data_IF_492413340917
#
_entry.id   IF_492413340917
#
_cell.length_a   1.000
_cell.length_b   1.000
_cell.length_c   1.000
_cell.angle_alpha   90.00
_cell.angle_beta   90.00
_cell.angle_gamma   90.00
#
_symmetry.space_group_name_H-M   'P 1'
#
loop_
_entity.id
_entity.type
_entity.pdbx_description
1 polymer ?
#
# COMPACT_ATOMS: atom_id res chain seq x y z
N UNK A 1 -2.07 15.64 5.07
CA UNK A 1 -2.00 15.36 3.81
C UNK A 1 -1.54 14.07 3.67
N UNK A 2 -1.92 12.99 2.47
CA UNK A 2 -1.56 11.68 2.28
C UNK A 2 -0.97 11.96 0.67
N UNK A 3 0.45 11.42 0.51
CA UNK A 3 0.96 11.40 -0.73
C UNK A 3 0.45 9.59 -1.46
N UNK A 4 0.14 9.49 -2.40
CA UNK A 4 0.36 7.77 -2.87
C UNK A 4 0.99 7.92 -3.87
N UNK A 5 1.78 7.13 -3.69
CA UNK A 5 3.12 7.08 -4.48
C UNK A 5 3.44 5.75 -5.16
N UNK A 6 4.30 5.99 -6.79
CA UNK A 6 4.93 5.02 -7.41
C UNK A 6 6.38 5.23 -7.27
N UNK A 7 6.54 6.05 -6.94
CA UNK A 7 8.47 6.37 -6.91
C UNK A 7 9.67 5.71 -6.82
N UNK A 8 8.84 4.87 -5.51
CA UNK A 8 9.53 3.48 -4.77
C UNK A 8 10.20 4.17 -3.38
N UNK A 9 10.91 3.69 -3.00
CA UNK A 9 10.67 3.80 -1.13
C UNK A 9 12.23 4.64 -1.35
N UNK A 10 13.32 4.67 -1.80
CA UNK A 10 14.16 5.69 -1.87
C UNK A 10 14.05 6.92 -2.04
N UNK A 11 12.67 7.11 -3.23
CA UNK A 11 12.39 7.87 -3.89
C UNK A 11 11.74 9.23 -3.10
N UNK A 12 10.70 8.12 -2.45
CA UNK A 12 9.78 8.79 -1.38
C UNK A 12 10.43 9.29 0.31
N UNK A 13 11.74 8.53 0.52
CA UNK A 13 12.14 9.02 1.53
C UNK A 13 12.82 9.95 1.43
N UNK A 14 13.57 10.46 0.10
CA UNK A 14 14.21 11.73 -0.54
C UNK A 14 13.10 13.20 -0.40
N UNK A 15 11.78 12.76 -0.47
CA UNK A 15 10.49 13.35 -1.37
C UNK A 15 10.42 13.91 0.54
N UNK A 16 9.80 12.77 1.40
CA UNK A 16 9.90 13.26 2.73
C UNK A 16 10.43 13.91 3.47
N UNK A 17 12.07 14.15 3.06
CA UNK A 17 12.98 14.80 3.66
C UNK A 17 13.27 16.23 3.41
N UNK A 18 12.57 16.69 2.26
CA UNK A 18 12.52 17.86 1.56
C UNK A 18 11.39 18.44 1.16
N UNK A 19 10.24 17.91 1.28
CA UNK A 19 8.65 18.56 1.80
C UNK A 19 7.88 18.41 2.81
N UNK A 20 7.57 19.70 3.14
CA UNK A 20 6.93 19.73 4.01
C UNK A 20 5.35 19.67 3.70
N UNK A 21 4.53 19.53 5.16
CA UNK A 21 3.24 19.25 4.99
C UNK A 21 2.60 17.69 4.47
N UNK A 22 3.78 16.93 4.14
CA UNK A 22 2.82 15.39 4.03
C UNK A 22 2.96 14.42 5.63
N UNK A 23 1.84 14.99 5.57
CA UNK A 23 2.13 13.56 6.64
C UNK A 23 2.28 12.11 6.55
N UNK A 24 2.23 11.72 5.64
CA UNK A 24 2.22 9.97 5.33
C UNK A 24 2.59 10.14 3.45
N UNK A 25 2.92 8.75 3.65
CA UNK A 25 3.54 8.34 1.98
C UNK A 25 3.04 7.05 1.85
N UNK A 26 1.94 6.91 1.16
CA UNK A 26 2.23 5.24 0.96
C UNK A 26 2.52 5.15 -0.52
N UNK A 27 3.94 4.12 -0.45
CA UNK A 27 5.02 3.85 -1.33
C UNK A 27 4.66 2.68 -2.36
N UNK A 28 5.01 2.26 -3.24
CA UNK A 28 4.77 1.66 -4.29
C UNK A 28 6.03 1.26 -5.07
N UNK A 29 6.03 0.37 -5.90
CA UNK A 29 7.49 0.40 -6.82
C UNK A 29 8.17 -0.77 -6.60
N UNK A 30 8.88 -0.81 -5.42
CA UNK A 30 10.39 -1.58 -5.53
C UNK A 30 10.17 -3.21 -5.02
N UNK A 31 8.90 -3.32 -4.45
CA UNK A 31 8.42 -4.46 -4.38
C UNK A 31 9.30 -5.37 -2.69
N UNK A 32 10.02 -4.34 -2.36
CA UNK A 32 10.60 -4.57 -0.55
C UNK A 32 9.38 -4.57 0.48
N UNK A 33 9.57 -5.34 1.45
CA UNK A 33 8.56 -4.75 2.80
C UNK A 33 9.56 -4.80 3.78
N UNK A 34 10.01 -3.13 3.88
CA UNK A 34 9.96 -2.86 5.02
C UNK A 34 9.39 -3.04 6.59
N UNK A 35 9.54 -3.93 7.36
CA UNK A 35 8.07 -4.55 8.20
C UNK A 35 7.26 -3.72 9.34
N UNK A 36 7.84 -2.60 9.17
CA UNK A 36 7.46 -0.95 10.22
C UNK A 36 8.04 0.22 9.44
N UNK A 37 6.80 1.14 9.38
CA UNK A 37 6.73 2.17 8.86
C UNK A 37 8.55 2.72 8.72
N UNK A 38 9.05 3.78 8.10
CA UNK A 38 9.86 4.42 8.78
C UNK A 38 9.50 6.65 8.54
N UNK A 39 10.17 6.69 9.60
CA UNK A 39 9.28 8.11 10.02
C UNK A 39 10.52 8.97 9.54
N UNK A 40 10.40 10.18 8.37
CA UNK A 40 11.61 10.88 8.32
C UNK A 40 11.41 12.65 8.50
N UNK A 41 12.42 12.39 9.63
CA UNK A 41 11.95 14.44 9.90
C UNK A 41 12.49 15.34 8.67
N UNK A 42 11.83 16.26 8.60
CA UNK A 42 11.97 17.42 8.26
C UNK A 42 11.36 18.82 8.36
N UNK A 43 11.76 19.77 7.32
CA UNK A 43 11.47 21.36 8.17
C UNK A 43 9.45 21.67 8.48
N UNK A 44 8.68 20.78 8.16
CA UNK A 44 7.60 20.67 9.01
C UNK A 44 7.25 19.94 9.96
N UNK A 45 8.26 18.96 10.28
CA UNK A 45 8.05 18.10 11.52
C UNK A 45 8.52 16.95 10.99
N UNK A 46 7.43 15.58 10.91
CA UNK A 46 7.94 14.32 10.02
C UNK A 46 6.69 14.20 8.98
N UNK A 47 7.44 13.28 8.30
CA UNK A 47 6.56 12.27 7.57
C UNK A 47 6.63 11.04 7.39
N UNK A 48 5.62 10.40 7.59
CA UNK A 48 5.59 8.43 7.85
C UNK A 48 5.51 7.99 6.60
N UNK A 49 6.33 7.22 6.23
CA UNK A 49 6.54 6.45 4.90
C UNK A 49 6.26 4.94 5.14
N UNK A 50 5.18 4.52 4.23
CA UNK A 50 5.18 3.03 4.73
C UNK A 50 4.91 2.49 3.17
N UNK A 51 4.68 1.26 3.43
CA UNK A 51 4.94 0.39 1.85
C UNK A 51 3.95 -0.69 2.21
N UNK A 52 3.02 -1.52 1.49
CA UNK A 52 2.29 -2.99 1.54
C UNK A 52 2.75 -3.89 1.17
N UNK A 53 3.95 -4.43 1.12
CA UNK A 53 4.66 -5.58 0.05
C UNK A 53 4.62 -5.26 -1.16
N UNK A 54 3.58 -6.59 -1.81
CA UNK A 54 3.46 -6.90 -3.45
C UNK A 54 2.51 -8.00 -3.51
N UNK A 55 1.75 -7.77 -5.00
CA UNK A 55 1.06 -9.07 -5.00
C UNK A 55 -0.23 -9.30 -4.17
N UNK A 56 -0.62 -8.60 -3.55
CA UNK A 56 -1.84 -8.41 -2.68
C UNK A 56 -1.07 -9.55 -1.23
N UNK A 57 -0.10 -9.83 -0.94
CA UNK A 57 0.52 -10.98 -0.34
C UNK A 57 -0.03 -10.40 1.37
N UNK A 58 0.26 -9.21 1.51
CA UNK A 58 -0.14 -7.94 2.84
C UNK A 58 -0.45 -6.99 2.20
N UNK A 59 -2.16 -6.76 3.39
CA UNK A 59 -2.68 -5.60 3.71
C UNK A 59 -2.32 -4.50 4.71
N UNK A 60 -1.50 -3.50 4.71
CA UNK A 60 -1.05 -2.70 4.78
C UNK A 60 -2.46 -1.55 5.65
N UNK A 61 -2.52 -2.10 6.96
CA UNK A 61 -3.35 -1.13 7.55
C UNK A 61 -2.75 0.05 8.56
N UNK A 62 -2.78 1.32 8.49
CA UNK A 62 -2.47 2.27 8.74
C UNK A 62 -3.68 3.11 9.82
N UNK A 63 -3.59 3.15 10.79
CA UNK A 63 -4.57 4.24 12.16
C UNK A 63 -3.68 5.40 11.96
N UNK A 64 -4.04 6.65 11.89
CA UNK A 64 -3.46 7.76 11.81
C UNK A 64 -4.27 8.65 13.10
N UNK A 65 -3.64 8.88 13.94
CA UNK A 65 -4.50 10.00 15.08
C UNK A 65 -4.39 11.68 14.28
N UNK A 66 -5.02 12.14 14.05
CA UNK A 66 -5.05 13.57 13.09
C UNK A 66 -5.43 14.88 14.52
N UNK A 67 -4.35 15.30 14.53
CA UNK A 67 -5.23 16.86 15.25
C UNK A 67 -4.78 18.09 14.89
N UNK A 68 -5.49 18.96 14.80
CA UNK A 68 -4.97 20.24 14.20
C UNK A 68 -4.59 20.33 12.83
N UNK A 69 -5.17 19.48 12.26
CA UNK A 69 -4.57 19.36 10.62
C UNK A 69 -3.28 18.44 10.35
N UNK A 70 -2.65 18.31 11.25
CA UNK A 70 -1.61 17.52 11.37
C UNK A 70 -1.76 15.92 12.00
N UNK A 71 -0.49 14.66 11.49
CA UNK A 71 -0.44 13.69 12.20
C UNK A 71 -0.19 13.69 13.40
N UNK A 72 -0.54 13.55 14.61
CA UNK A 72 -0.15 13.56 15.76
C UNK A 72 1.03 12.19 16.34
N UNK A 73 0.34 10.91 15.86
CA UNK A 73 0.24 9.46 16.11
C UNK A 73 -0.29 8.42 15.12
N UNK A 74 0.57 7.03 14.94
CA UNK A 74 0.11 5.97 14.55
C UNK A 74 0.31 4.73 14.65
N UNK A 75 -0.43 4.14 14.38
CA UNK A 75 -0.33 2.53 14.16
C UNK A 75 -0.22 1.47 12.80
N UNK A 76 0.59 1.07 12.99
CA UNK A 76 0.51 0.63 11.69
C UNK A 76 0.98 -1.38 11.59
N UNK A 77 -0.06 -2.31 10.99
CA UNK A 77 0.09 -3.21 11.03
C UNK A 77 0.02 -4.08 9.50
N UNK A 78 1.07 -4.62 9.25
CA UNK A 78 0.82 -5.56 8.13
C UNK A 78 -0.11 -6.92 8.59
N UNK A 79 -1.49 -7.11 7.81
CA UNK A 79 -2.12 -8.83 8.03
C UNK A 79 -2.10 -9.30 6.93
N UNK A 80 -1.32 -10.47 6.74
CA UNK A 80 -0.99 -11.17 5.69
C UNK A 80 -2.06 -11.57 5.12
N UNK A 81 -2.11 -11.79 3.51
CA UNK A 81 -3.06 -12.63 2.59
C UNK A 81 -3.76 -13.45 3.02
N UNK A 82 -4.44 -13.95 4.07
CA UNK A 82 -5.34 -15.39 4.32
C UNK A 82 -6.46 -15.84 3.78
N UNK A 83 -5.83 -16.03 2.10
CA UNK A 83 -6.86 -16.31 0.76
C UNK A 83 -7.66 -17.73 0.74
N UNK A 84 -7.33 -18.18 2.09
CA UNK A 84 -7.92 -19.71 2.70
C UNK A 84 -8.95 -19.40 3.27
N UNK A 85 -9.03 -18.26 4.55
CA UNK A 85 -9.31 -17.99 5.59
C UNK A 85 -10.81 -16.96 4.93
N UNK A 86 -10.69 -16.12 3.88
CA UNK A 86 -11.87 -15.27 3.48
C UNK A 86 -12.37 -15.92 2.48
N UNK A 87 -14.19 -15.76 2.27
CA UNK A 87 -15.24 -16.13 1.23
C UNK A 87 -14.51 -15.03 0.13
N UNK A 88 -14.76 -15.40 -0.86
CA UNK A 88 -14.38 -14.97 -2.35
C UNK A 88 -15.67 -13.70 -1.95
N UNK A 89 -15.81 -12.39 -2.18
CA UNK A 89 -16.71 -11.14 -2.51
C UNK A 89 -17.66 -12.04 -3.68
N UNK A 90 -18.72 -11.99 -3.61
CA UNK A 90 -20.07 -12.39 -5.14
C UNK A 90 -19.43 -10.91 -6.06
N UNK A 91 -19.43 -9.94 -5.40
CA UNK A 91 -19.61 -8.97 -6.46
C UNK A 91 -18.19 -8.80 -7.17
N UNK A 92 -17.04 -8.82 -6.77
CA UNK A 92 -15.79 -8.81 -7.71
C UNK A 92 -15.61 -10.41 -7.86
N UNK A 93 -16.00 -11.63 -7.72
CA UNK A 93 -16.18 -12.69 -8.45
C UNK A 93 -16.52 -12.72 -10.13
N UNK A 94 -18.25 -11.80 -9.90
CA UNK A 94 -19.21 -11.80 -10.76
C UNK A 94 -18.49 -10.72 -11.70
N UNK A 95 -17.45 -9.78 -11.33
CA UNK A 95 -17.11 -8.64 -12.54
C UNK A 95 -16.05 -9.53 -13.09
N UNK A 96 -15.21 -9.89 -11.94
CA UNK A 96 -14.07 -10.43 -13.17
C UNK A 96 -14.56 -11.28 -13.78
N UNK A 97 -15.59 -12.18 -14.02
CA UNK A 97 -15.69 -13.34 -14.57
C UNK A 97 -16.32 -12.82 -15.94
N UNK A 98 -16.74 -11.65 -15.73
CA UNK A 98 -17.45 -10.39 -17.56
C UNK A 98 -16.66 -9.67 -17.99
N UNK A 99 -15.33 -9.76 -17.29
CA UNK A 99 -14.14 -8.64 -18.11
C UNK A 99 -12.89 -10.12 -18.63
N UNK A 100 -13.16 -11.00 -17.77
CA UNK A 100 -11.85 -12.24 -18.22
C UNK A 100 -12.43 -13.27 -19.18
N UNK A 101 -13.66 -12.98 -20.20
CA UNK A 101 -14.63 -13.53 -20.78
C UNK A 101 -13.27 -14.19 -22.35
N UNK A 102 -12.62 -13.15 -22.66
CA UNK A 102 -11.47 -13.51 -23.28
C UNK A 102 -10.50 -14.07 -23.28
N UNK A 103 -10.33 -14.43 -21.51
CA UNK A 103 -8.75 -14.85 -21.96
C UNK A 103 -8.85 -16.27 -20.72
N UNK A 104 -9.84 -16.71 -20.45
CA UNK A 104 -10.34 -18.19 -19.87
C UNK A 104 -9.47 -19.16 -20.06
N UNK A 105 -10.49 -19.14 -21.51
CA UNK A 105 -9.87 -20.28 -22.43
C UNK A 105 -7.95 -20.47 -22.78
N UNK A 106 -7.30 -19.67 -22.61
CA UNK A 106 -6.14 -19.31 -23.05
C UNK A 106 -5.21 -19.49 -21.51
N UNK A 107 -5.73 -19.12 -20.47
CA UNK A 107 -5.26 -18.78 -19.66
C UNK A 107 -4.96 -20.70 -18.82
N UNK A 108 -6.09 -21.34 -19.03
CA UNK A 108 -6.09 -22.72 -18.45
C UNK A 108 -5.36 -23.70 -19.27
N UNK A 109 -4.97 -23.24 -20.35
CA UNK A 109 -3.96 -24.25 -20.94
C UNK A 109 -3.31 -24.41 -20.74
N UNK A 110 -2.39 -25.79 -19.96
CA UNK A 110 -1.21 -25.97 -19.79
C UNK A 110 -0.17 -25.19 -20.57
N UNK A 111 0.70 -24.48 -20.11
CA UNK A 111 2.21 -23.85 -20.45
C UNK A 111 3.02 -24.92 -21.12
N UNK A 112 3.20 -24.48 -22.57
CA UNK A 112 3.86 -25.39 -23.70
C UNK A 112 5.27 -25.91 -22.49
#
# INVERSE_FOLDING_TARGET
MVLLSHNGIDADLKIAARLSGIGVTLCAHTHDSPSQPVTVKNLGGQTIVTKACCHRKFLGVLDLDVKLGRVAGFNYRLLPECFDLLAADTWMVTTNKKSGVPLVSTLNQPWP
#
